data_IF_922889172348
#
_entry.id   IF_922889172348
#
_cell.length_a   1.000
_cell.length_b   1.000
_cell.length_c   1.000
_cell.angle_alpha   90.00
_cell.angle_beta   90.00
_cell.angle_gamma   90.00
#
_symmetry.space_group_name_H-M   'P 1'
#
loop_
_entity.id
_entity.type
_entity.pdbx_description
1 polymer ?
#
# COMPACT_ATOMS: atom_id res chain seq x y z
N UNK A 1 -7.03 32.37 6.64
CA UNK A 1 -6.49 31.53 7.25
C UNK A 1 -5.54 31.76 7.52
N UNK A 2 -4.69 31.69 8.61
CA UNK A 2 -3.37 31.74 9.13
C UNK A 2 -2.18 30.50 8.86
N UNK A 3 -0.49 31.23 8.44
CA UNK A 3 0.56 30.52 8.23
C UNK A 3 0.35 29.25 8.99
N UNK A 4 0.16 29.46 10.52
CA UNK A 4 0.27 28.51 11.34
C UNK A 4 -0.12 27.39 10.90
N UNK A 5 -1.82 27.73 10.04
CA UNK A 5 -2.88 26.74 10.25
C UNK A 5 -1.90 25.42 9.38
N UNK A 6 -1.57 25.92 8.32
CA UNK A 6 -1.03 24.74 7.62
C UNK A 6 0.31 24.10 8.17
N UNK A 7 1.06 24.66 8.91
CA UNK A 7 2.75 24.31 9.33
C UNK A 7 1.46 22.89 10.39
N UNK A 8 0.61 23.66 11.47
CA UNK A 8 -0.06 22.60 12.72
C UNK A 8 -0.61 21.47 12.19
N UNK A 9 -1.22 21.54 10.45
CA UNK A 9 -1.91 20.07 9.83
C UNK A 9 -1.00 19.47 9.23
N UNK A 10 0.71 20.33 8.89
CA UNK A 10 1.91 18.78 8.05
C UNK A 10 2.07 18.85 9.44
N UNK A 11 2.55 19.44 10.95
CA UNK A 11 2.53 18.53 11.74
C UNK A 11 1.84 17.36 12.28
N UNK A 12 0.61 17.43 12.31
CA UNK A 12 -0.29 16.53 12.17
C UNK A 12 -0.34 15.10 11.53
N UNK A 13 -0.26 15.59 10.47
CA UNK A 13 -0.34 14.66 9.38
C UNK A 13 1.20 13.88 8.82
N UNK A 14 2.00 14.49 9.28
CA UNK A 14 3.65 14.24 9.61
C UNK A 14 3.87 12.93 10.75
N UNK A 15 3.07 13.48 11.55
CA UNK A 15 3.18 12.58 12.82
C UNK A 15 2.26 11.27 12.63
N UNK A 16 0.85 11.12 12.22
CA UNK A 16 0.32 10.13 11.76
C UNK A 16 1.37 9.25 10.67
N UNK A 17 1.45 9.99 9.68
CA UNK A 17 2.75 8.95 8.80
C UNK A 17 3.51 8.70 9.49
N UNK A 18 4.39 8.58 10.33
CA UNK A 18 5.40 7.98 11.16
C UNK A 18 5.01 6.89 11.96
N UNK A 19 3.77 7.33 12.28
CA UNK A 19 2.96 6.30 13.44
C UNK A 19 2.77 5.45 12.85
N UNK A 20 1.80 5.32 11.84
CA UNK A 20 1.16 4.18 10.79
C UNK A 20 2.84 3.54 10.16
N UNK A 21 3.24 4.01 9.40
CA UNK A 21 4.71 3.48 8.87
C UNK A 21 5.89 2.84 10.22
N UNK A 22 5.38 3.51 11.28
CA UNK A 22 6.74 2.30 12.42
C UNK A 22 5.58 1.24 13.08
N UNK A 23 4.06 1.42 12.75
CA UNK A 23 3.28 0.05 13.35
C UNK A 23 3.69 -1.14 12.24
N UNK A 24 3.27 -0.53 10.85
CA UNK A 24 3.94 -0.91 10.42
C UNK A 24 5.12 -2.27 10.04
N UNK A 25 6.08 -1.40 10.38
CA UNK A 25 7.24 -1.95 10.55
C UNK A 25 7.58 -2.86 11.37
N UNK A 26 6.98 -2.35 12.77
CA UNK A 26 6.84 -3.14 14.37
C UNK A 26 5.92 -4.80 13.46
N UNK A 27 5.23 -4.72 13.27
CA UNK A 27 4.26 -5.46 12.95
C UNK A 27 4.85 -7.03 11.94
N UNK A 28 5.67 -6.18 10.69
CA UNK A 28 6.42 -6.68 10.17
C UNK A 28 8.01 -7.64 10.96
N UNK A 29 8.62 -6.60 11.49
CA UNK A 29 9.62 -7.18 12.35
C UNK A 29 9.52 -8.08 13.74
N UNK A 30 8.22 -8.36 14.02
CA UNK A 30 7.98 -8.70 15.18
C UNK A 30 7.19 -10.45 14.86
N UNK A 31 6.47 -10.68 13.63
CA UNK A 31 5.97 -11.61 13.60
C UNK A 31 6.93 -12.20 12.01
N UNK A 32 7.42 -13.21 11.99
CA UNK A 32 8.38 -13.93 11.49
C UNK A 32 7.53 -14.74 10.48
N UNK A 33 6.48 -15.13 10.78
CA UNK A 33 5.47 -16.18 9.65
C UNK A 33 5.23 -14.90 8.76
N UNK A 34 5.54 -13.67 8.60
CA UNK A 34 4.81 -12.72 7.51
C UNK A 34 6.28 -12.67 6.37
N UNK A 35 6.18 -14.08 5.88
CA UNK A 35 7.11 -13.85 4.69
C UNK A 35 6.58 -14.16 3.62
N UNK A 36 4.63 -13.78 3.44
CA UNK A 36 4.13 -13.84 2.47
C UNK A 36 4.69 -12.61 1.64
N UNK A 37 4.87 -12.69 -0.02
CA UNK A 37 5.61 -11.54 -1.28
C UNK A 37 5.11 -10.28 -0.87
N UNK A 38 3.24 -9.99 -0.66
CA UNK A 38 2.66 -8.83 -0.31
C UNK A 38 3.28 -8.05 0.61
N UNK A 39 3.14 -8.93 2.13
CA UNK A 39 3.62 -8.31 3.44
C UNK A 39 5.12 -7.62 2.78
N UNK A 40 6.47 -7.97 2.32
CA UNK A 40 7.77 -7.63 2.19
C UNK A 40 7.24 -6.41 1.45
N UNK A 41 6.41 -6.05 0.56
CA UNK A 41 6.07 -5.26 -0.36
C UNK A 41 5.60 -3.85 0.54
N UNK A 42 5.02 -3.79 1.34
CA UNK A 42 3.66 -3.33 2.18
C UNK A 42 5.25 -2.61 3.28
N UNK A 43 6.22 -3.65 3.69
CA UNK A 43 6.89 -3.02 4.76
C UNK A 43 8.11 -2.55 3.95
N UNK A 44 8.64 -2.43 2.35
CA UNK A 44 9.20 -1.62 2.31
C UNK A 44 8.75 -0.30 1.79
N UNK A 45 7.63 -0.30 1.18
CA UNK A 45 6.43 1.10 1.50
C UNK A 45 6.31 1.83 1.96
N UNK A 46 6.11 0.86 3.69
CA UNK A 46 6.49 1.96 5.10
C UNK A 46 7.87 2.11 5.46
N UNK A 47 8.57 1.88 4.79
CA UNK A 47 9.85 2.66 5.40
C UNK A 47 9.64 3.96 4.29
N UNK A 48 9.65 3.89 3.05
CA UNK A 48 9.53 5.06 2.09
C UNK A 48 8.43 5.97 2.79
N UNK A 49 7.13 5.42 3.54
CA UNK A 49 6.44 6.92 4.06
C UNK A 49 7.03 7.17 5.21
N UNK A 50 7.86 6.39 5.91
CA UNK A 50 8.67 6.83 6.97
C UNK A 50 9.48 8.22 7.11
N UNK A 51 10.14 8.25 6.05
CA UNK A 51 11.24 8.84 5.14
C UNK A 51 10.31 10.28 4.66
N UNK A 52 9.33 10.31 4.14
CA UNK A 52 8.28 10.99 3.35
C UNK A 52 8.12 11.55 4.57
N UNK A 53 7.07 11.12 5.68
CA UNK A 53 6.75 11.80 6.68
C UNK A 53 7.87 12.61 7.65
N UNK A 54 8.60 11.91 7.24
CA UNK A 54 10.11 12.55 8.34
C UNK A 54 10.99 13.70 7.87
N UNK A 55 10.23 13.84 6.33
CA UNK A 55 10.50 14.78 5.47
C UNK A 55 10.11 16.28 5.85
N UNK A 56 8.90 15.63 5.88
CA UNK A 56 7.92 17.12 6.51
C UNK A 56 7.35 17.34 7.72
N UNK A 57 8.21 16.41 8.57
CA UNK A 57 8.18 16.25 10.22
C UNK A 57 8.95 17.79 10.44
N UNK A 58 10.21 17.41 9.72
CA UNK A 58 11.26 18.87 10.09
C UNK A 58 10.60 20.14 9.64
N UNK A 59 10.83 21.11 10.57
CA UNK A 59 10.63 22.43 10.32
C UNK A 59 11.73 23.38 8.84
N UNK A 60 11.22 23.53 8.24
CA UNK A 60 12.21 24.23 7.45
C UNK A 60 12.33 25.60 7.62
N UNK A 61 11.40 26.57 7.93
CA UNK A 61 11.72 28.09 8.32
C UNK A 61 13.47 28.23 9.41
N UNK A 62 13.48 26.96 10.21
CA UNK A 62 13.96 27.19 11.33
C UNK A 62 15.43 27.14 11.08
N UNK A 63 16.49 26.01 10.34
CA UNK A 63 17.81 26.19 10.06
C UNK A 63 17.92 25.89 8.59
N UNK A 64 18.82 26.87 7.96
CA UNK A 64 19.36 26.38 6.70
C UNK A 64 19.94 25.07 6.40
N UNK A 65 20.02 24.19 7.14
CA UNK A 65 20.68 22.85 6.98
C UNK A 65 19.20 21.75 6.82
N UNK A 66 18.53 22.11 8.12
CA UNK A 66 16.75 21.28 8.17
C UNK A 66 16.43 21.76 6.47
N UNK A 67 16.53 23.01 6.21
CA UNK A 67 15.60 23.42 5.13
C UNK A 67 16.39 22.50 3.81
N UNK A 68 17.77 22.32 3.59
CA UNK A 68 18.75 21.69 2.95
C UNK A 68 18.42 20.29 2.55
N UNK A 69 18.42 19.74 4.11
CA UNK A 69 17.69 18.31 4.26
C UNK A 69 16.56 18.22 3.49
N UNK A 70 15.27 18.65 3.47
CA UNK A 70 14.09 18.68 3.38
C UNK A 70 13.60 18.96 2.18
N UNK A 71 14.74 19.54 1.53
CA UNK A 71 14.84 19.82 0.08
C UNK A 71 15.36 18.79 -1.07
N UNK A 72 16.37 18.28 -0.07
CA UNK A 72 16.36 16.65 -1.31
C UNK A 72 15.73 15.55 -0.87
N UNK A 73 14.99 15.66 0.60
CA UNK A 73 14.20 14.02 1.14
C UNK A 73 12.95 14.42 0.13
N UNK A 74 12.67 15.58 0.04
CA UNK A 74 10.71 15.66 -0.17
C UNK A 74 10.90 15.31 -1.88
N UNK A 75 11.34 15.42 -3.02
CA UNK A 75 11.54 15.64 -4.00
C UNK A 75 11.74 13.89 -3.94
N UNK A 76 12.62 13.29 -3.54
CA UNK A 76 12.81 11.72 -3.69
C UNK A 76 11.89 10.65 -3.07
N UNK A 77 11.38 11.11 -1.53
CA UNK A 77 11.16 10.37 -0.53
C UNK A 77 9.42 10.58 -1.12
N UNK A 78 9.13 11.71 -1.42
CA UNK A 78 7.43 12.21 -2.02
C UNK A 78 6.72 10.86 -3.13
N UNK A 79 7.58 11.12 -4.14
CA UNK A 79 6.85 10.14 -5.23
C UNK A 79 7.21 8.43 -5.15
N UNK A 80 8.09 8.13 -3.82
CA UNK A 80 8.18 6.76 -4.26
C UNK A 80 7.31 5.93 -3.35
N UNK A 81 6.15 6.74 -2.71
CA UNK A 81 4.95 5.28 -1.95
C UNK A 81 4.67 5.54 -3.08
N UNK A 82 4.03 6.42 -4.51
CA UNK A 82 3.06 6.39 -5.60
C UNK A 82 4.05 4.95 -6.31
N UNK A 83 4.96 4.77 -6.23
CA UNK A 83 5.98 4.06 -7.37
C UNK A 83 5.74 2.98 -6.31
N UNK A 84 5.91 2.61 -5.18
CA UNK A 84 5.07 1.14 -4.57
C UNK A 84 4.34 0.89 -4.76
N UNK A 85 3.31 1.51 -4.44
CA UNK A 85 1.78 1.11 -4.88
C UNK A 85 1.74 1.04 -6.27
N UNK A 86 2.37 1.11 -7.66
CA UNK A 86 1.98 0.76 -8.94
C UNK A 86 2.96 -0.60 -8.82
N UNK A 87 4.02 -0.98 -8.32
CA UNK A 87 4.94 -2.26 -7.81
C UNK A 87 3.74 -3.19 -7.54
N UNK A 88 3.02 -2.71 -6.26
CA UNK A 88 2.16 -3.52 -5.24
C UNK A 88 1.07 -3.86 -6.87
N UNK A 89 0.57 -2.84 -7.93
CA UNK A 89 -0.27 -3.58 -8.35
C UNK A 89 -0.46 -4.48 -9.79
N UNK A 90 0.88 -4.16 -9.71
CA UNK A 90 1.46 -4.91 -11.17
C UNK A 90 1.74 -6.08 -10.56
N UNK A 91 2.30 -6.47 -9.09
CA UNK A 91 2.49 -7.75 -8.90
C UNK A 91 1.33 -8.51 -8.52
N UNK A 92 0.29 -7.70 -7.93
CA UNK A 92 -1.22 -7.99 -7.84
C UNK A 92 -1.99 -8.93 -9.52
N UNK A 93 -1.67 -8.28 -10.11
CA UNK A 93 -2.23 -8.24 -11.71
C UNK A 93 -1.40 -9.96 -12.15
N UNK A 94 -0.06 -9.81 -12.33
CA UNK A 94 0.88 -11.18 -12.50
C UNK A 94 0.57 -12.11 -11.87
N UNK A 95 0.36 -12.21 -10.01
CA UNK A 95 0.28 -13.48 -9.51
C UNK A 95 -1.25 -13.54 -9.89
N UNK A 96 -2.57 -12.84 -9.89
CA UNK A 96 -3.55 -12.68 -9.78
C UNK A 96 -4.22 -14.03 -11.47
N UNK A 97 -3.43 -12.97 -12.31
CA UNK A 97 -3.74 -13.08 -13.70
C UNK A 97 -2.71 -14.12 -14.79
N UNK A 98 -1.60 -13.63 -14.35
CA UNK A 98 -0.28 -14.56 -14.84
C UNK A 98 -0.03 -15.98 -14.10
N UNK A 99 -0.30 -16.30 -12.88
CA UNK A 99 -0.59 -17.07 -11.89
C UNK A 99 0.80 -17.47 -11.42
N UNK A 100 1.95 -16.11 -11.41
CA UNK A 100 3.04 -16.20 -11.52
C UNK A 100 3.21 -16.87 -9.45
N UNK A 101 4.48 -17.88 -9.70
CA UNK A 101 4.32 -18.38 -7.70
C UNK A 101 5.32 -17.15 -7.29
N UNK A 102 5.48 -17.80 -5.92
CA UNK A 102 6.18 -16.95 -5.25
C UNK A 102 7.90 -16.74 -5.75
N UNK A 103 8.38 -17.80 -6.32
CA UNK A 103 9.55 -18.06 -6.49
C UNK A 103 10.13 -16.91 -7.87
N UNK A 104 9.03 -16.74 -8.85
CA UNK A 104 9.40 -16.06 -9.67
C UNK A 104 9.15 -14.41 -9.36
N UNK A 105 8.11 -14.59 -8.51
CA UNK A 105 7.78 -13.39 -8.15
C UNK A 105 8.97 -12.36 -7.33
N UNK A 106 9.93 -13.45 -6.62
CA UNK A 106 11.21 -13.36 -5.67
C UNK A 106 12.58 -12.77 -6.70
N UNK A 107 12.20 -13.16 -7.69
CA UNK A 107 13.32 -12.71 -8.94
C UNK A 107 12.84 -11.59 -9.64
N UNK A 108 12.07 -11.50 -9.72
CA UNK A 108 11.47 -9.85 -10.22
C UNK A 108 11.74 -9.21 -9.03
N UNK A 109 11.03 -8.85 -7.83
CA UNK A 109 11.49 -7.92 -6.78
C UNK A 109 12.80 -7.83 -6.86
N UNK A 110 13.58 -8.10 -7.12
CA UNK A 110 15.15 -8.19 -7.11
C UNK A 110 15.50 -6.55 -7.74
N UNK A 111 15.33 -6.73 -9.50
CA UNK A 111 14.76 -6.23 -10.22
C UNK A 111 14.07 -4.71 -9.98
N UNK A 112 13.07 -4.63 -9.42
CA UNK A 112 12.11 -3.91 -9.05
C UNK A 112 12.90 -2.68 -8.18
N UNK A 113 13.52 -3.58 -7.19
CA UNK A 113 14.56 -2.54 -6.15
C UNK A 113 15.67 -1.77 -6.80
N UNK A 114 15.91 -2.36 -8.00
CA UNK A 114 17.00 -1.59 -8.90
C UNK A 114 16.33 -0.51 -9.60
N UNK A 115 15.25 -0.96 -10.02
CA UNK A 115 14.28 0.22 -10.96
C UNK A 115 14.01 1.43 -10.26
N UNK A 116 13.82 1.61 -8.86
CA UNK A 116 13.22 2.62 -8.10
C UNK A 116 14.89 3.48 -8.28
N UNK A 117 15.98 2.98 -8.32
CA UNK A 117 16.83 3.59 -7.95
C UNK A 117 17.25 4.91 -9.15
N UNK A 118 16.75 4.35 -10.16
CA UNK A 118 16.70 5.53 -11.68
C UNK A 118 15.72 6.80 -11.57
N UNK A 119 14.30 6.78 -10.77
CA UNK A 119 13.33 8.00 -10.78
C UNK A 119 14.16 8.43 -9.02
N UNK A 120 15.29 7.70 -8.71
CA UNK A 120 15.70 8.52 -7.46
C UNK A 120 16.58 9.47 -7.78
N UNK A 121 17.24 8.95 -8.75
CA UNK A 121 18.76 9.20 -9.14
C UNK A 121 18.36 10.20 -9.90
N UNK A 122 17.61 10.41 -10.81
CA UNK A 122 16.99 11.47 -11.73
C UNK A 122 16.39 12.74 -11.06
N UNK A 123 15.35 12.13 -9.79
CA UNK A 123 15.21 13.71 -8.90
C UNK A 123 16.18 14.07 -7.73
N UNK A 124 17.03 13.14 -7.52
CA UNK A 124 18.34 13.84 -6.90
C UNK A 124 18.83 15.07 -7.91
N UNK A 125 19.13 14.28 -8.81
CA UNK A 125 19.85 15.55 -9.68
C UNK A 125 18.69 16.80 -10.26
N UNK A 126 17.65 16.77 -10.06
CA UNK A 126 16.97 17.94 -10.28
C UNK A 126 17.12 18.54 -9.14
N UNK A 127 17.04 18.17 -8.20
CA UNK A 127 17.04 19.04 -6.79
C UNK A 127 18.70 19.36 -6.55
N UNK A 128 19.71 19.27 -7.02
CA UNK A 128 20.85 19.71 -7.34
C UNK A 128 20.92 21.12 -8.07
N UNK A 129 20.20 20.63 -9.41
CA UNK A 129 20.08 21.56 -10.42
C UNK A 129 19.35 23.27 -9.99
N UNK A 130 18.08 22.68 -9.17
CA UNK A 130 17.01 23.10 -8.36
C UNK A 130 17.96 23.96 -7.44
N UNK A 131 18.82 23.96 -6.52
CA UNK A 131 19.36 24.56 -5.50
C UNK A 131 19.44 26.15 -4.98
N UNK A 132 19.88 26.78 -6.25
CA UNK A 132 19.71 27.96 -6.58
C UNK A 132 18.06 28.77 -6.60
N UNK A 133 17.27 28.04 -6.25
CA UNK A 133 15.60 28.04 -6.81
C UNK A 133 14.95 27.52 -5.32
N UNK A 134 16.03 27.26 -4.46
CA UNK A 134 15.39 26.68 -3.40
C UNK A 134 14.49 27.96 -2.08
N UNK A 135 13.38 28.45 -1.97
CA UNK A 135 12.41 28.94 -1.33
C UNK A 135 11.57 27.94 -0.53
N UNK A 136 12.33 28.86 1.39
CA UNK A 136 11.52 28.80 2.20
C UNK A 136 10.01 29.10 2.30
N UNK A 137 9.16 28.19 1.23
CA UNK A 137 7.13 28.57 1.91
C UNK A 137 7.22 28.68 3.33
N UNK A 138 7.53 29.10 3.83
CA UNK A 138 7.01 29.51 5.47
C UNK A 138 7.63 27.71 6.36
N UNK A 139 7.29 27.18 6.09
CA UNK A 139 7.34 25.55 7.21
C UNK A 139 7.79 24.76 6.37
N UNK A 140 8.25 24.18 5.40
CA UNK A 140 8.46 23.40 3.92
C UNK A 140 9.66 24.40 2.62
N UNK A 141 10.50 23.52 2.55
CA UNK A 141 11.66 23.93 1.69
C UNK A 141 10.85 22.94 0.46
N UNK A 142 11.19 23.65 -0.49
CA UNK A 142 10.97 23.10 -2.06
C UNK A 142 11.42 24.19 -3.10
N UNK A 143 11.95 23.65 -4.16
CA UNK A 143 11.96 24.45 -5.45
C UNK A 143 10.84 25.43 -5.76
N UNK A 144 11.13 26.10 -6.25
CA UNK A 144 10.20 27.18 -6.75
C UNK A 144 10.30 27.33 -8.47
N UNK A 145 11.17 26.33 -9.14
CA UNK A 145 11.14 26.63 -10.57
C UNK A 145 10.09 25.68 -10.53
N UNK A 146 9.38 25.94 -12.18
CA UNK A 146 8.44 25.26 -12.84
C UNK A 146 8.67 24.02 -13.19
N UNK A 147 9.99 23.71 -13.33
CA UNK A 147 10.24 22.68 -14.40
C UNK A 147 10.59 21.50 -13.05
N UNK A 148 11.24 21.66 -11.66
CA UNK A 148 11.49 20.65 -11.32
C UNK A 148 10.01 20.30 -10.29
N UNK A 149 8.82 21.50 -10.01
CA UNK A 149 7.71 21.23 -9.70
C UNK A 149 6.71 20.21 -10.65
N UNK A 150 7.18 20.81 -11.84
CA UNK A 150 6.45 19.45 -13.04
C UNK A 150 6.81 17.96 -13.03
N UNK A 151 8.21 18.22 -13.33
CA UNK A 151 8.75 17.01 -13.18
C UNK A 151 8.96 16.20 -11.72
N UNK A 152 8.85 16.35 -10.61
CA UNK A 152 8.76 15.64 -9.62
C UNK A 152 7.31 15.06 -9.70
N UNK A 153 6.45 15.93 -10.22
CA UNK A 153 4.61 15.96 -10.27
C UNK A 153 4.38 14.98 -11.30
N UNK A 154 5.29 14.97 -12.39
CA UNK A 154 4.92 14.29 -13.37
C UNK A 154 4.75 12.54 -13.34
N UNK A 155 6.15 12.18 -12.23
CA UNK A 155 6.40 11.09 -11.53
C UNK A 155 5.56 10.58 -10.81
N UNK A 156 4.60 11.47 -10.10
CA UNK A 156 4.09 10.71 -8.89
C UNK A 156 2.56 10.59 -9.75
N UNK A 157 2.04 11.18 -10.97
CA UNK A 157 0.88 10.87 -11.88
C UNK A 157 1.48 9.99 -12.84
N UNK A 158 1.98 9.62 -13.11
CA UNK A 158 3.14 8.39 -14.04
C UNK A 158 2.35 7.24 -13.49
N UNK A 159 3.17 6.98 -11.67
CA UNK A 159 2.78 5.71 -11.38
C UNK A 159 1.38 5.70 -10.95
N UNK A 160 0.76 6.38 -10.73
CA UNK A 160 -0.52 6.46 -10.22
C UNK A 160 -1.41 6.07 -11.75
N UNK A 161 -1.39 6.64 -12.95
CA UNK A 161 -1.99 6.27 -14.02
C UNK A 161 -1.01 4.18 -14.17
N UNK A 162 -0.46 4.21 -14.47
CA UNK A 162 0.09 2.76 -14.16
C UNK A 162 -0.16 1.99 -13.28
N UNK A 163 -0.60 2.66 -12.00
CA UNK A 163 -1.55 1.76 -10.98
C UNK A 163 -2.96 1.67 -11.14
N UNK A 164 -3.48 2.79 -12.17
CA UNK A 164 -4.96 2.64 -12.24
C UNK A 164 -4.67 1.26 -13.67
N UNK A 165 -3.96 1.73 -14.35
CA UNK A 165 -4.32 0.38 -15.54
C UNK A 165 -4.17 -0.80 -14.79
N UNK A 166 -3.10 -1.11 -14.44
CA UNK A 166 -2.90 -2.65 -13.72
C UNK A 166 -3.79 -3.28 -12.61
N UNK A 167 -4.35 -1.99 -11.83
CA UNK A 167 -5.51 -2.35 -10.84
C UNK A 167 -6.43 -2.83 -11.49
N UNK A 168 -7.17 -2.00 -12.44
CA UNK A 168 -8.56 -2.39 -13.60
C UNK A 168 -8.32 -3.37 -14.41
N UNK A 169 -7.12 -3.94 -15.05
CA UNK A 169 -7.32 -4.86 -15.68
C UNK A 169 -6.76 -6.39 -14.75
N UNK A 170 -6.80 -5.99 -13.42
CA UNK A 170 -6.64 -6.89 -12.28
C UNK A 170 -7.94 -7.90 -12.06
N UNK A 171 -8.42 -6.35 -11.77
CA UNK A 171 -10.15 -6.41 -10.70
C UNK A 171 -11.44 -6.96 -12.52
N UNK A 172 -10.96 -6.73 -14.04
CA UNK A 172 -12.05 -7.61 -14.98
C UNK A 172 -11.26 -8.63 -14.96
N UNK A 173 -10.29 -9.49 -14.83
CA UNK A 173 -9.75 -10.34 -15.19
C UNK A 173 -10.15 -11.40 -14.40
N UNK A 174 -9.95 -11.26 -12.79
CA UNK A 174 -10.85 -11.75 -11.68
C UNK A 174 -12.12 -11.80 -11.96
N UNK A 175 -12.65 -10.72 -11.84
CA UNK A 175 -14.69 -10.70 -12.14
C UNK A 175 -14.52 -11.90 -13.27
N UNK A 176 -14.07 -12.09 -14.11
CA UNK A 176 -14.31 -13.07 -15.19
C UNK A 176 -13.98 -14.66 -14.51
N UNK A 177 -12.93 -14.80 -13.51
CA UNK A 177 -12.49 -15.56 -13.39
C UNK A 177 -13.33 -16.18 -12.51
N UNK A 178 -13.41 -15.02 -11.18
CA UNK A 178 -14.79 -15.95 -10.15
C UNK A 178 -15.89 -16.39 -11.13
N UNK A 179 -16.34 -15.63 -12.25
CA UNK A 179 -17.68 -16.05 -12.55
C UNK A 179 -17.48 -17.18 -13.41
N UNK A 180 -16.48 -17.82 -13.61
CA UNK A 180 -16.03 -18.93 -13.96
C UNK A 180 -16.14 -20.12 -13.43
N UNK A 181 -15.78 -19.95 -12.14
CA UNK A 181 -15.78 -20.91 -10.63
C UNK A 181 -16.92 -21.05 -10.51
N UNK A 182 -17.82 -19.86 -10.51
CA UNK A 182 -18.94 -19.79 -10.09
C UNK A 182 -19.91 -20.51 -10.95
N UNK A 183 -19.65 -21.00 -12.47
CA UNK A 183 -20.73 -21.43 -13.12
C UNK A 183 -19.81 -22.89 -13.42
N UNK A 184 -18.83 -23.23 -12.80
CA UNK A 184 -18.08 -24.68 -12.82
C UNK A 184 -17.63 -25.19 -11.22
N UNK A 185 -18.85 -25.79 -10.08
CA UNK A 185 -18.47 -25.72 -9.20
C UNK A 185 -17.38 -27.21 -9.38
N UNK A 186 -16.03 -26.52 -9.15
CA UNK A 186 -15.01 -27.00 -8.30
C UNK A 186 -14.19 -26.79 -6.57
N UNK A 187 -14.18 -27.78 -6.06
CA UNK A 187 -13.81 -27.90 -5.01
C UNK A 187 -12.61 -27.11 -4.28
N UNK A 188 -12.19 -26.54 -4.91
CA UNK A 188 -10.74 -25.66 -4.74
C UNK A 188 -11.42 -24.79 -3.49
N UNK A 189 -10.33 -25.62 -2.82
CA UNK A 189 -9.75 -24.90 -0.99
C UNK A 189 -9.98 -23.83 -0.77
N UNK A 190 -10.51 -23.49 0.29
CA UNK A 190 -11.16 -22.38 1.04
C UNK A 190 -9.72 -21.80 1.13
N UNK A 191 -8.48 -22.03 1.71
CA UNK A 191 -7.14 -21.47 1.56
C UNK A 191 -6.80 -20.30 0.77
N UNK A 192 -6.72 -21.14 -0.73
CA UNK A 192 -6.11 -20.30 -1.69
C UNK A 192 -7.08 -19.35 -1.89
N UNK A 193 -8.45 -19.54 -2.27
CA UNK A 193 -9.93 -18.39 -2.04
C UNK A 193 -9.59 -16.94 -0.87
N UNK A 194 -9.11 -17.28 0.17
CA UNK A 194 -8.98 -16.70 1.09
C UNK A 194 -7.46 -15.79 0.77
N UNK A 195 -6.36 -16.38 0.04
CA UNK A 195 -4.87 -15.74 -0.28
C UNK A 195 -5.70 -14.72 -2.05
N UNK A 196 -6.09 -15.30 -2.64
CA UNK A 196 -6.35 -14.59 -3.80
C UNK A 196 -7.43 -13.07 -3.20
N UNK A 197 -8.43 -13.17 -2.43
CA UNK A 197 -9.22 -12.14 -2.11
C UNK A 197 -8.39 -11.04 -0.86
N UNK A 198 -7.16 -11.56 0.18
CA UNK A 198 -6.34 -10.69 0.84
C UNK A 198 -6.11 -9.52 -0.91
N UNK A 199 -5.30 -10.11 -2.17
CA UNK A 199 -4.34 -9.53 -2.75
C UNK A 199 -4.94 -8.82 -3.62
N UNK A 200 -6.25 -9.23 -3.72
CA UNK A 200 -7.50 -8.14 -4.42
C UNK A 200 -7.61 -6.91 -3.25
N UNK A 201 -7.41 -7.43 -2.46
CA UNK A 201 -8.48 -6.25 -1.20
C UNK A 201 -7.09 -5.31 -0.86
N UNK A 202 -5.76 -5.56 -1.21
CA UNK A 202 -4.14 -5.12 -0.78
C UNK A 202 -4.30 -4.04 -2.14
N UNK A 203 -4.59 -4.54 -3.20
CA UNK A 203 -4.88 -3.74 -4.62
C UNK A 203 -5.91 -2.54 -4.48
N UNK A 204 -6.27 -2.29 -3.37
CA UNK A 204 -7.35 -1.01 -2.96
C UNK A 204 -6.47 0.12 -2.33
N UNK A 205 -5.21 -0.12 -2.06
CA UNK A 205 -3.65 0.57 -1.37
C UNK A 205 -3.79 2.09 -2.71
N UNK A 206 -3.63 1.49 -3.87
CA UNK A 206 -3.71 2.21 -5.10
C UNK A 206 -4.91 3.75 -5.14
N UNK A 207 -5.86 2.80 -4.35
CA UNK A 207 -7.29 3.86 -4.77
C UNK A 207 -7.33 4.91 -3.78
N UNK A 208 -6.71 4.70 -2.42
CA UNK A 208 -6.34 5.80 -1.31
C UNK A 208 -5.09 7.08 -1.88
N UNK A 209 -4.59 6.65 -2.35
CA UNK A 209 -3.20 6.89 -2.74
C UNK A 209 -3.90 8.20 -4.04
N UNK A 210 -5.20 7.87 -4.83
CA UNK A 210 -5.52 8.69 -5.90
C UNK A 210 -6.29 9.82 -4.98
N UNK A 211 -6.94 9.41 -3.91
CA UNK A 211 -8.03 10.19 -3.21
C UNK A 211 -6.63 11.11 -2.45
N UNK A 212 -5.84 10.98 -1.63
CA UNK A 212 -4.42 11.68 -1.17
C UNK A 212 -4.00 12.31 -2.57
N UNK A 213 -4.06 12.26 -3.19
CA UNK A 213 -2.93 12.84 -4.29
C UNK A 213 -3.86 13.67 -4.80
N UNK A 214 -5.00 13.82 -5.18
CA UNK A 214 -6.24 14.87 -5.38
C UNK A 214 -5.65 16.22 -5.47
N UNK A 215 -6.12 16.59 -3.75
CA UNK A 215 -5.87 18.10 -3.35
C UNK A 215 -4.19 18.66 -3.76
N UNK A 216 -3.52 17.78 -3.04
CA UNK A 216 -2.20 17.79 -4.28
C UNK A 216 -2.28 18.48 -5.05
N UNK A 217 -2.52 17.67 -6.31
CA UNK A 217 -2.63 18.18 -7.29
C UNK A 217 -3.06 19.73 -8.16
N UNK A 218 -4.57 20.24 -6.95
CA UNK A 218 -4.77 20.82 -6.98
C UNK A 218 -4.04 22.17 -6.74
N UNK A 219 -3.50 21.88 -5.68
CA UNK A 219 -2.71 23.10 -5.04
C UNK A 219 -1.17 22.90 -6.03
N UNK A 220 -0.74 22.17 -6.67
CA UNK A 220 0.22 21.83 -7.56
C UNK A 220 0.24 23.03 -9.12
N UNK A 221 -1.30 22.63 -9.30
CA UNK A 221 -1.71 22.98 -10.49
C UNK A 221 -1.55 24.90 -10.46
N UNK A 222 -2.64 25.00 -9.21
CA UNK A 222 -2.80 26.31 -8.99
C UNK A 222 -0.66 27.23 -8.77
N UNK A 223 -0.01 26.46 -8.14
CA UNK A 223 1.33 27.26 -7.88
C UNK A 223 2.24 27.29 -9.68
N UNK A 224 1.73 26.24 -10.64
CA UNK A 224 2.16 26.74 -11.53
C UNK A 224 1.51 27.54 -12.41
N UNK A 225 0.33 27.71 -12.39
CA UNK A 225 -0.42 28.63 -12.80
C UNK A 225 -0.37 30.63 -12.62
N UNK A 226 -0.28 30.28 -10.90
CA UNK A 226 -0.06 31.71 -10.88
C UNK A 226 0.50 31.58 -9.25
N UNK A 227 1.76 31.59 -9.47
CA UNK A 227 3.14 32.02 -8.47
C UNK A 227 3.02 32.98 -8.08
N UNK A 228 2.04 34.45 -7.86
CA UNK A 228 1.77 35.37 -7.11
C UNK A 228 0.84 35.35 -6.27
N UNK A 229 -0.05 34.30 -6.45
CA UNK A 229 -1.24 34.36 -5.31
C UNK A 229 -0.76 33.22 -4.44
N UNK A 230 -0.23 33.98 -2.76
CA UNK A 230 0.11 33.81 -1.79
C UNK A 230 -1.67 34.04 -1.16
N UNK A 231 -2.16 33.46 -1.54
CA UNK A 231 -3.62 32.57 -0.85
C UNK A 231 -3.68 31.61 -0.16
N UNK A 232 -3.63 31.11 1.10
CA UNK A 232 -3.70 29.59 2.00
C UNK A 232 -5.53 29.38 1.36
N UNK A 233 -5.70 28.48 1.20
CA UNK A 233 -7.12 28.16 1.19
C UNK A 233 -6.90 26.72 1.44
N UNK A 234 -8.26 26.31 1.97
CA UNK A 234 -8.44 25.05 2.42
C UNK A 234 -7.83 24.19 1.87
N UNK A 235 -7.99 23.74 0.48
CA UNK A 235 -7.28 22.88 -0.15
C UNK A 235 -5.19 22.54 0.32
N UNK A 236 -5.08 23.89 0.41
CA UNK A 236 -3.51 23.70 0.82
C UNK A 236 -3.49 23.07 2.46
N UNK A 237 -4.20 23.04 3.63
CA UNK A 237 -4.10 22.65 4.61
C UNK A 237 -4.71 21.10 4.29
N UNK A 238 -5.48 20.90 3.90
CA UNK A 238 -5.85 19.24 3.24
C UNK A 238 -4.97 18.79 2.79
N UNK A 239 -4.39 18.91 1.57
CA UNK A 239 -3.19 18.30 0.92
C UNK A 239 -2.59 17.79 1.76
N UNK A 240 -2.07 19.37 2.75
CA UNK A 240 -0.42 18.85 3.53
C UNK A 240 -0.77 17.62 4.48
N UNK A 241 -1.85 17.79 4.76
CA UNK A 241 -2.62 16.59 6.01
C UNK A 241 -2.44 15.47 5.35
N UNK A 242 -2.82 15.03 4.04
CA UNK A 242 -3.19 13.84 3.52
C UNK A 242 -2.25 13.50 3.01
N UNK A 243 -1.25 14.10 2.08
CA UNK A 243 0.10 13.68 1.95
C UNK A 243 1.24 13.42 2.56
N UNK A 244 1.52 14.07 3.71
CA UNK A 244 2.16 13.88 5.22
C UNK A 244 2.02 12.71 5.77
N UNK A 245 0.20 12.36 5.79
CA UNK A 245 -0.05 11.44 6.89
C UNK A 245 0.23 9.65 5.78
N UNK A 246 0.43 10.16 4.71
CA UNK A 246 0.66 8.58 3.74
C UNK A 246 0.50 7.10 4.35
N UNK A 247 1.63 7.23 5.49
CA UNK A 247 2.20 6.19 6.06
C UNK A 247 0.34 5.49 7.42
N UNK A 248 0.11 6.66 7.72
CA UNK A 248 -1.16 6.06 8.62
C UNK A 248 -2.08 5.36 7.13
N UNK A 249 -2.35 5.76 6.41
CA UNK A 249 -3.80 5.36 5.81
C UNK A 249 -3.27 4.23 5.23
N UNK A 250 -2.05 3.69 4.73
CA UNK A 250 -1.45 2.50 4.40
C UNK A 250 -1.57 1.48 5.64
N UNK A 251 -1.36 1.28 6.86
CA UNK A 251 -1.71 1.08 7.97
C UNK A 251 -2.97 0.86 7.95
N UNK A 252 -3.82 1.66 8.37
CA UNK A 252 -5.21 1.48 8.12
C UNK A 252 -5.48 0.24 6.88
N UNK A 253 -5.42 0.07 5.96
CA UNK A 253 -5.56 -1.17 4.73
C UNK A 253 -5.07 -1.86 5.27
N UNK A 254 -3.15 -1.83 5.60
CA UNK A 254 -3.20 -3.05 5.98
C UNK A 254 -3.69 -3.85 6.81
N UNK A 255 -4.12 -3.50 8.27
CA UNK A 255 -4.92 -3.76 9.42
C UNK A 255 -6.31 -4.00 9.03
N UNK A 256 -6.95 -3.49 7.95
CA UNK A 256 -8.59 -3.70 7.97
C UNK A 256 -8.50 -5.18 6.61
N UNK A 257 -7.14 -5.13 5.97
CA UNK A 257 -7.54 -6.11 5.15
C UNK A 257 -6.77 -7.46 5.12
N UNK A 258 -6.15 -7.26 6.27
CA UNK A 258 -4.82 -8.50 6.56
C UNK A 258 -5.92 -9.04 7.90
N UNK A 259 -7.05 -10.50 7.58
CA UNK A 259 -7.51 -10.88 8.80
C UNK A 259 -6.32 -11.51 9.64
N UNK A 260 -5.67 -12.34 9.30
CA UNK A 260 -4.03 -13.07 9.94
C UNK A 260 -3.86 -11.82 11.17
N UNK A 261 -3.23 -10.42 10.85
CA UNK A 261 -2.89 -9.35 11.57
C UNK A 261 -3.90 -9.22 12.34
N UNK A 262 -5.39 -9.08 12.14
CA UNK A 262 -6.41 -8.82 13.16
C UNK A 262 -6.46 -9.36 14.39
N UNK A 263 -6.44 -10.83 13.60
CA UNK A 263 -6.12 -11.99 15.09
C UNK A 263 -5.56 -11.75 16.08
N UNK A 264 -4.00 -11.39 15.06
CA UNK A 264 -2.88 -11.89 16.27
C UNK A 264 -2.98 -10.25 17.00
N UNK A 265 -2.97 -9.34 16.42
CA UNK A 265 -3.31 -8.45 17.37
C UNK A 265 -4.32 -8.14 18.09
N UNK A 266 -5.63 -8.93 17.75
CA UNK A 266 -6.46 -8.94 18.97
C UNK A 266 -5.83 -9.73 20.14
N UNK A 267 -5.07 -10.94 20.17
CA UNK A 267 -4.81 -12.03 20.79
C UNK A 267 -3.38 -11.56 21.41
N UNK A 268 -2.90 -10.40 20.93
CA UNK A 268 -1.79 -9.47 21.79
C UNK A 268 -2.00 -8.58 22.74
N UNK A 269 -3.23 -7.71 22.55
CA UNK A 269 -3.55 -6.90 23.00
C UNK A 269 -4.83 -7.28 24.06
N UNK A 270 -5.84 -7.98 23.98
CA UNK A 270 -6.69 -8.78 24.99
C UNK A 270 -5.82 -10.30 25.38
N UNK A 271 -5.45 -10.17 26.45
CA UNK A 271 -4.94 -11.16 27.68
C UNK A 271 -5.16 -12.24 27.43
N UNK A 272 -5.61 -13.25 26.80
CA UNK A 272 -6.40 -14.42 26.44
C UNK A 272 -5.31 -15.50 26.32
N UNK A 273 -5.36 -16.54 27.15
CA UNK A 273 -4.26 -17.25 26.85
C UNK A 273 -4.92 -18.12 25.43
N UNK A 274 -4.09 -18.31 24.57
CA UNK A 274 -3.84 -19.03 23.54
C UNK A 274 -3.58 -20.52 23.38
N UNK A 275 -4.55 -21.37 23.12
CA UNK A 275 -3.99 -22.88 22.65
C UNK A 275 -3.42 -22.98 21.36
N UNK A 276 -1.93 -23.65 21.67
CA UNK A 276 -1.09 -23.43 20.59
C UNK A 276 -1.68 -23.76 19.51
N UNK A 277 -0.80 -23.27 17.83
CA UNK A 277 -1.55 -23.50 16.96
C UNK A 277 -1.01 -25.07 15.96
N UNK A 278 -1.10 -26.15 16.79
CA UNK A 278 -0.94 -27.34 16.64
C UNK A 278 -2.49 -27.91 16.64
N UNK A 279 -3.26 -26.96 17.55
CA UNK A 279 -4.39 -27.39 18.13
C UNK A 279 -5.53 -26.94 16.78
N UNK A 280 -4.89 -25.48 16.61
CA UNK A 280 -6.07 -25.17 15.37
C UNK A 280 -5.17 -25.69 14.06
N UNK A 281 -4.62 -26.21 13.90
CA UNK A 281 -4.16 -27.02 12.96
C UNK A 281 -4.76 -28.56 12.95
N UNK A 282 -4.62 -28.78 14.14
CA UNK A 282 -5.52 -30.02 14.37
C UNK A 282 -7.02 -29.94 14.10
N UNK A 283 -7.83 -28.51 14.69
CA UNK A 283 -9.12 -29.22 14.49
C UNK A 283 -9.22 -28.82 13.14
N UNK A 284 -8.45 -28.07 12.43
CA UNK A 284 -8.93 -27.83 10.45
C UNK A 284 -8.82 -29.58 9.87
N UNK A 285 -7.62 -30.13 10.34
CA UNK A 285 -7.22 -31.39 9.60
C UNK A 285 -8.60 -32.42 10.17
N UNK A 286 -8.73 -32.18 11.65
CA UNK A 286 -10.11 -33.60 12.44
C UNK A 286 -11.35 -32.78 11.83
N UNK A 287 -11.69 -31.66 10.87
CA UNK A 287 -12.65 -31.34 10.43
C UNK A 287 -12.65 -31.50 9.16
N UNK A 288 -11.31 -31.77 8.73
CA UNK A 288 -11.55 -32.04 7.22
C UNK A 288 -11.53 -33.40 7.23
N UNK A 289 -11.09 -34.37 7.61
CA UNK A 289 -11.73 -36.30 8.12
C UNK A 289 -13.12 -36.12 8.36
N UNK A 290 -13.34 -35.42 9.15
CA UNK A 290 -14.99 -36.02 9.51
C UNK A 290 -15.58 -35.13 8.10
N UNK A 291 -15.31 -34.44 7.30
CA UNK A 291 -16.21 -34.08 6.20
C UNK A 291 -16.23 -35.35 5.01
N UNK A 292 -14.44 -35.58 4.94
CA UNK A 292 -14.55 -36.65 4.16
C UNK A 292 -15.06 -37.52 4.75
N UNK A 293 -15.59 -38.20 5.35
CA UNK A 293 -15.85 -39.57 6.42
C UNK A 293 -17.51 -39.75 6.09
N UNK A 294 -18.60 -38.38 5.84
CA UNK A 294 -19.46 -38.15 5.93
C UNK A 294 -19.86 -37.94 4.47
N UNK A 295 -19.12 -37.49 3.52
CA UNK A 295 -19.51 -37.84 2.30
C UNK A 295 -19.35 -39.01 1.44
N UNK A 296 -17.77 -40.14 2.17
CA UNK A 296 -17.99 -41.49 1.96
C UNK A 296 -18.94 -42.12 2.22
N UNK A 297 -19.73 -41.97 2.88
CA UNK A 297 -20.69 -42.93 3.86
C UNK A 297 -21.87 -42.19 3.31
N UNK A 298 -21.83 -41.12 2.61
CA UNK A 298 -23.48 -40.51 1.21
C UNK A 298 -23.23 -41.41 0.69
N UNK A 299 -22.57 -41.39 0.06
CA UNK A 299 -21.80 -42.48 -1.52
C UNK A 299 -22.13 -43.83 -1.35
N UNK A 300 -22.12 -44.33 0.04
CA UNK A 300 -22.54 -45.47 -0.03
C UNK A 300 -23.82 -46.38 0.01
N UNK A 301 -24.59 -45.01 0.97
CA UNK A 301 -25.90 -45.10 0.90
C UNK A 301 -26.66 -45.04 -0.35
N UNK A 302 -26.30 -44.03 -0.75
CA UNK A 302 -26.53 -43.69 -2.28
C UNK A 302 -26.25 -45.35 -2.89
N UNK A 303 -25.47 -45.98 -3.15
CA UNK A 303 -24.95 -47.19 -3.96
C UNK A 303 -25.79 -48.26 -3.42
N UNK A 304 -26.64 -47.88 -2.29
CA UNK A 304 -27.50 -49.10 -1.64
C UNK A 304 -28.74 -49.42 -2.01
N UNK A 305 -29.09 -47.50 -2.69
CA UNK A 305 -30.60 -47.69 -2.81
C UNK A 305 -30.78 -47.43 -4.70
N UNK A 306 -29.78 -47.55 -5.37
CA UNK A 306 -29.98 -48.21 -6.75
C UNK A 306 -30.30 -49.88 -7.07
N UNK A 307 -29.79 -50.79 -5.65
CA UNK A 307 -29.94 -51.89 -6.04
C UNK A 307 -31.61 -52.31 -5.51
N UNK A 308 -32.47 -51.66 -5.02
CA UNK A 308 -33.93 -51.98 -4.67
C UNK A 308 -34.68 -51.95 -5.73
N UNK A 309 -34.37 -51.43 -6.78
CA UNK A 309 -35.22 -50.82 -8.21
C UNK A 309 -35.77 -51.84 -9.01
N UNK A 310 -35.08 -53.21 -8.91
CA UNK A 310 -35.10 -54.36 -9.94
C UNK A 310 -35.78 -55.12 -9.45
N UNK A 311 -37.50 -55.41 -8.78
CA UNK A 311 -37.71 -56.51 -8.90
C UNK A 311 -39.37 -56.15 -9.10
#
# INVERSE_FOLDING_TARGET
MSLETQEISTLIGASLGIFGALMIIIIFLYFKEYKLFYRKLVFVLSIYDFFQSLSYLLPGSSNKIICDIQFYMIPIFGPTPSFWAAVISIISYLKIVKQFNDRKLNKIYKWIHLSILIPMIILFIDAIISQDYKKSTDYVCISTTRISLIFAFSFIWIFIIACLIFYILSMIRLRKFIKLISEGYSSTKKSQKNQIWIQIRMSLIPLIQIIITIPLTIKRIREIINPSVSGMDFNDILSSLLFSSQGFWDFWIFIIFDPEIRLKLKNCFCCSNYPQENDLFDLQKNNQLRMENKNENKNENEIFFEDENFN
#
